data_IF_702887802139
#
_entry.id   IF_702887802139
#
_cell.length_a   1.000
_cell.length_b   1.000
_cell.length_c   1.000
_cell.angle_alpha   90.00
_cell.angle_beta   90.00
_cell.angle_gamma   90.00
#
_symmetry.space_group_name_H-M   'P 1'
#
loop_
_entity.id
_entity.type
_entity.pdbx_description
1 polymer ?
#
# COMPACT_ATOMS: atom_id res chain seq x y z
N UNK A 1 20.19 2.65 18.85
CA UNK A 1 21.66 2.88 18.93
C UNK A 1 22.65 3.68 19.03
N UNK A 2 22.21 5.26 17.99
CA UNK A 2 22.61 5.87 18.09
C UNK A 2 21.83 6.68 16.98
N UNK A 3 20.73 7.67 17.61
CA UNK A 3 19.82 8.34 16.70
C UNK A 3 21.08 9.76 16.22
N UNK A 4 21.77 9.79 16.65
CA UNK A 4 22.93 10.74 16.63
C UNK A 4 24.04 10.00 15.69
N UNK A 5 24.06 8.68 14.72
CA UNK A 5 24.96 8.28 14.07
C UNK A 5 26.04 8.08 14.62
N UNK A 6 26.65 7.76 15.25
CA UNK A 6 28.14 7.66 15.52
C UNK A 6 28.29 5.66 15.98
N UNK A 7 26.94 5.45 15.33
CA UNK A 7 27.40 3.74 15.41
C UNK A 7 27.01 3.57 14.56
N UNK A 8 29.25 2.74 14.10
CA UNK A 8 29.37 2.54 12.63
C UNK A 8 29.48 1.50 12.24
N UNK A 9 28.79 1.26 11.30
CA UNK A 9 29.04 -0.52 10.65
C UNK A 9 30.54 -0.71 9.40
N UNK A 10 30.70 -1.71 9.91
CA UNK A 10 32.17 -2.02 9.27
C UNK A 10 31.88 -3.19 7.99
N UNK A 11 32.64 -2.95 6.78
CA UNK A 11 33.07 -3.61 6.03
C UNK A 11 32.75 -4.80 6.66
N UNK A 12 33.65 -5.89 7.78
CA UNK A 12 34.38 -6.85 8.38
C UNK A 12 32.91 -7.60 9.11
N UNK A 13 31.56 -6.31 9.18
CA UNK A 13 30.74 -6.68 9.92
C UNK A 13 29.35 -7.46 8.98
N UNK A 14 29.51 -9.11 8.79
CA UNK A 14 28.52 -9.81 7.68
C UNK A 14 27.02 -8.92 7.70
N UNK A 15 26.38 -8.57 8.50
CA UNK A 15 25.29 -8.25 8.71
C UNK A 15 24.94 -7.38 10.17
N UNK A 16 24.16 -6.67 10.09
CA UNK A 16 23.42 -5.56 11.13
C UNK A 16 23.57 -6.17 12.69
N UNK A 17 23.35 -7.60 12.48
CA UNK A 17 23.36 -8.65 13.57
C UNK A 17 24.77 -8.41 14.42
N UNK A 18 25.85 -9.20 13.60
CA UNK A 18 26.96 -8.94 13.85
C UNK A 18 27.91 -8.47 14.32
N UNK A 19 27.05 -6.75 13.64
CA UNK A 19 27.68 -5.51 14.16
C UNK A 19 27.10 -4.87 15.72
N UNK A 20 25.95 -5.72 15.84
CA UNK A 20 25.81 -5.35 17.55
C UNK A 20 25.92 -6.06 18.23
N UNK A 21 26.70 -7.42 17.62
CA UNK A 21 27.10 -8.53 18.91
C UNK A 21 28.55 -7.89 18.61
N UNK A 22 29.32 -7.74 17.95
CA UNK A 22 30.88 -7.00 18.25
C UNK A 22 30.61 -5.76 19.14
N UNK A 23 29.59 -4.92 18.61
CA UNK A 23 29.42 -3.37 19.68
C UNK A 23 29.30 -4.16 21.05
N UNK A 24 28.72 -5.06 21.42
CA UNK A 24 27.77 -5.67 23.08
C UNK A 24 29.37 -6.06 23.42
N UNK A 25 30.38 -7.03 22.82
CA UNK A 25 31.41 -7.66 22.73
C UNK A 25 32.27 -6.42 23.12
N UNK A 26 32.78 -5.51 22.55
CA UNK A 26 33.69 -4.65 23.29
C UNK A 26 33.39 -3.46 23.93
N UNK A 27 31.54 -3.49 24.17
CA UNK A 27 31.27 -2.89 25.45
C UNK A 27 31.29 -3.53 26.70
N UNK A 28 30.89 -4.93 26.94
CA UNK A 28 30.59 -5.87 28.19
C UNK A 28 31.40 -6.87 28.55
N UNK A 29 32.39 -6.69 27.15
CA UNK A 29 33.32 -8.05 27.21
C UNK A 29 32.59 -9.37 27.35
N UNK A 30 33.09 -10.58 28.32
CA UNK A 30 32.58 -11.84 28.20
C UNK A 30 31.39 -12.06 28.42
N UNK A 31 30.57 -11.01 28.70
CA UNK A 31 29.08 -11.00 28.68
C UNK A 31 28.20 -10.57 27.82
N UNK A 32 28.76 -9.59 26.20
CA UNK A 32 27.90 -9.49 25.51
C UNK A 32 28.53 -10.41 24.71
N UNK A 33 29.24 -11.60 24.71
CA UNK A 33 29.37 -12.72 24.00
C UNK A 33 27.90 -13.66 24.53
N UNK A 34 27.88 -14.01 25.50
CA UNK A 34 26.56 -14.75 25.77
C UNK A 34 24.84 -14.08 25.17
N UNK A 35 25.14 -13.01 24.74
CA UNK A 35 23.86 -12.80 23.99
C UNK A 35 23.39 -13.58 23.18
N UNK A 36 24.02 -14.41 22.15
CA UNK A 36 23.57 -14.95 21.29
C UNK A 36 23.29 -16.53 21.77
N UNK A 37 23.19 -16.66 23.29
CA UNK A 37 22.74 -18.40 24.01
C UNK A 37 21.70 -18.78 23.97
N UNK A 38 21.41 -19.66 23.34
CA UNK A 38 19.62 -20.22 22.57
C UNK A 38 19.00 -19.17 21.79
N UNK A 39 19.84 -18.82 20.53
CA UNK A 39 19.64 -17.99 19.99
C UNK A 39 19.98 -18.61 18.28
N UNK A 40 19.70 -18.15 17.17
CA UNK A 40 20.11 -18.53 15.69
C UNK A 40 20.02 -17.16 15.29
N UNK A 41 21.02 -17.44 14.62
CA UNK A 41 20.52 -16.08 13.29
C UNK A 41 19.48 -15.92 12.19
N UNK A 42 19.03 -16.96 12.38
CA UNK A 42 17.50 -17.87 11.34
C UNK A 42 15.86 -17.26 12.21
N UNK A 43 16.11 -17.02 13.34
CA UNK A 43 15.11 -16.87 13.93
C UNK A 43 14.95 -15.38 14.65
N UNK A 44 16.42 -14.60 14.72
CA UNK A 44 16.88 -13.51 15.24
C UNK A 44 16.08 -12.49 14.31
N UNK A 45 17.06 -13.06 12.86
CA UNK A 45 16.32 -11.86 11.65
C UNK A 45 15.26 -12.04 11.55
N UNK A 46 14.11 -13.00 11.74
CA UNK A 46 13.31 -12.90 11.06
C UNK A 46 12.48 -12.46 12.58
N UNK A 47 12.58 -12.57 13.49
CA UNK A 47 12.38 -11.80 14.60
C UNK A 47 11.82 -10.42 14.18
N UNK A 48 13.36 -10.21 13.92
CA UNK A 48 13.69 -8.10 13.67
C UNK A 48 12.62 -7.80 12.23
N UNK A 49 12.22 -8.95 11.17
CA UNK A 49 11.81 -8.30 10.12
C UNK A 49 10.01 -8.37 10.54
N UNK A 50 10.11 -9.11 11.64
CA UNK A 50 8.87 -9.57 12.00
C UNK A 50 8.49 -8.21 13.03
N UNK A 51 9.08 -7.46 13.58
CA UNK A 51 9.08 -6.13 14.17
C UNK A 51 9.00 -4.81 13.43
N UNK A 52 10.01 -4.94 12.31
CA UNK A 52 9.55 -3.66 11.07
C UNK A 52 8.47 -3.94 10.30
N UNK A 53 7.81 -5.26 9.73
CA UNK A 53 6.30 -5.41 9.10
C UNK A 53 5.34 -5.14 10.16
N UNK A 54 5.17 -5.24 11.47
CA UNK A 54 4.55 -4.65 12.34
C UNK A 54 4.73 -3.21 12.28
N UNK A 55 5.44 -2.44 12.75
CA UNK A 55 5.92 -1.19 12.85
C UNK A 55 5.24 0.03 11.26
N UNK A 56 5.98 -1.03 10.06
CA UNK A 56 5.48 -0.37 8.69
C UNK A 56 4.18 -0.69 8.23
N UNK A 57 3.18 -1.91 8.90
CA UNK A 57 2.19 -2.09 8.36
C UNK A 57 1.03 -0.95 9.35
N UNK A 58 1.47 -0.72 10.65
CA UNK A 58 0.88 0.09 11.31
C UNK A 58 1.24 1.80 10.08
N UNK A 59 1.94 2.18 9.95
CA UNK A 59 2.39 3.65 9.67
C UNK A 59 1.26 3.17 7.91
N UNK A 60 1.34 2.58 7.64
CA UNK A 60 0.45 1.88 6.00
C UNK A 60 -0.89 2.09 6.14
N UNK A 61 -1.20 1.22 7.62
CA UNK A 61 -2.79 1.41 8.00
C UNK A 61 -3.06 3.36 8.55
N UNK A 62 -2.40 4.14 9.05
CA UNK A 62 -2.40 5.55 9.27
C UNK A 62 -2.34 6.43 8.15
N UNK A 63 -1.31 5.67 6.83
CA UNK A 63 -1.45 6.83 5.43
C UNK A 63 -2.36 6.61 4.81
N UNK A 64 -2.97 5.59 4.92
CA UNK A 64 -4.02 5.28 4.86
C UNK A 64 -5.44 5.58 4.56
N UNK A 65 -5.26 5.62 6.54
CA UNK A 65 -6.59 6.99 6.69
C UNK A 65 -6.03 8.23 6.67
N UNK A 66 -5.12 8.44 6.33
CA UNK A 66 -4.55 9.92 5.84
C UNK A 66 -5.17 10.73 4.37
N UNK A 67 -5.02 9.75 3.72
CA UNK A 67 -5.53 9.57 1.92
C UNK A 67 -6.84 9.69 2.15
N UNK A 68 -7.46 8.13 2.70
CA UNK A 68 -9.21 8.34 2.79
C UNK A 68 -9.74 9.61 3.33
N UNK A 69 -9.21 10.30 4.42
CA UNK A 69 -9.13 11.47 4.68
C UNK A 69 -9.35 12.77 3.75
N UNK A 70 -7.87 12.54 3.06
CA UNK A 70 -8.06 13.60 1.96
C UNK A 70 -9.06 13.76 0.73
N UNK A 71 -9.64 12.18 0.50
CA UNK A 71 -10.35 12.06 -0.54
C UNK A 71 -11.51 12.21 -0.08
N UNK A 72 -12.20 12.49 1.93
CA UNK A 72 -13.29 12.67 1.94
C UNK A 72 -13.25 14.48 2.27
N UNK A 73 -12.28 15.25 2.74
CA UNK A 73 -12.63 16.73 2.95
C UNK A 73 -12.42 16.99 0.85
N UNK A 74 -11.89 17.00 0.08
CA UNK A 74 -12.45 16.85 -1.08
C UNK A 74 -13.46 16.51 -1.46
N UNK A 75 -14.01 15.38 -1.66
CA UNK A 75 -15.47 15.34 -1.48
C UNK A 75 -16.75 16.27 -0.73
N UNK A 76 -16.54 16.48 0.44
CA UNK A 76 -17.14 17.38 1.35
C UNK A 76 -17.19 18.78 0.49
N UNK A 77 -15.80 19.33 -0.18
CA UNK A 77 -15.44 20.82 -0.56
C UNK A 77 -16.40 20.85 -1.93
N UNK A 78 -16.12 20.16 -2.84
CA UNK A 78 -16.55 19.80 -3.75
C UNK A 78 -17.31 18.98 -4.29
N UNK A 79 -17.81 18.24 -3.78
CA UNK A 79 -18.26 17.12 -4.52
C UNK A 79 -19.48 16.99 -5.09
N UNK A 80 -20.40 17.79 -5.09
CA UNK A 80 -21.70 18.55 -5.44
C UNK A 80 -21.60 18.60 -7.11
N UNK A 81 -20.32 18.86 -7.39
CA UNK A 81 -20.09 19.29 -9.15
C UNK A 81 -20.47 18.09 -9.41
N UNK A 82 -21.41 18.69 -10.31
CA UNK A 82 -21.68 17.33 -11.32
C UNK A 82 -20.70 16.58 -12.15
N UNK A 83 -20.24 15.86 -12.67
CA UNK A 83 -19.56 15.43 -13.72
C UNK A 83 -20.18 13.85 -14.20
N UNK A 84 -19.25 14.10 -16.01
CA UNK A 84 -19.78 13.03 -16.60
C UNK A 84 -19.52 11.75 -16.30
N UNK A 85 -20.23 10.17 -15.26
CA UNK A 85 -19.20 9.52 -15.51
C UNK A 85 -19.12 8.71 -17.09
N UNK A 86 -18.23 7.52 -16.73
CA UNK A 86 -17.79 7.00 -18.59
C UNK A 86 -17.76 5.38 -17.67
N UNK A 87 -17.85 4.62 -19.29
CA UNK A 87 -17.98 3.40 -19.26
C UNK A 87 -17.38 2.93 -20.70
N UNK A 88 -16.23 1.99 -21.06
CA UNK A 88 -15.50 2.25 -21.65
C UNK A 88 -14.99 3.20 -23.02
N UNK A 89 -14.40 4.15 -21.71
CA UNK A 89 -13.78 6.03 -21.95
C UNK A 89 -14.84 6.65 -23.01
N UNK A 90 -16.41 6.33 -22.76
CA UNK A 90 -17.32 6.91 -23.46
C UNK A 90 -18.02 7.72 -22.03
N UNK A 91 -19.15 8.89 -22.63
CA UNK A 91 -19.60 9.53 -21.49
C UNK A 91 -21.08 8.44 -21.66
N UNK A 92 -21.62 8.34 -20.07
CA UNK A 92 -22.35 7.31 -19.69
C UNK A 92 -23.59 8.35 -18.96
N UNK A 93 -23.79 8.00 -17.80
CA UNK A 93 -24.46 8.53 -16.82
C UNK A 93 -24.22 9.86 -16.18
N UNK A 94 -24.92 10.72 -16.04
CA UNK A 94 -24.39 11.54 -14.58
C UNK A 94 -24.27 11.31 -13.36
N UNK A 95 -22.90 11.63 -12.84
CA UNK A 95 -22.27 11.66 -11.83
C UNK A 95 -21.95 12.85 -10.68
N UNK A 96 -21.47 12.85 -9.77
CA UNK A 96 -20.69 14.11 -9.24
C UNK A 96 -19.07 13.76 -9.03
N UNK A 97 -18.36 14.50 -9.03
CA UNK A 97 -17.14 15.18 -8.48
C UNK A 97 -16.68 13.91 -7.11
N UNK A 98 -17.84 13.85 -6.25
CA UNK A 98 -17.67 13.33 -4.92
C UNK A 98 -18.08 12.09 -4.78
N UNK A 99 -19.17 11.79 -5.98
CA UNK A 99 -18.98 9.60 -5.94
C UNK A 99 -17.70 9.31 -6.79
N UNK A 100 -16.92 10.32 -7.64
CA UNK A 100 -15.84 9.78 -8.30
C UNK A 100 -14.88 9.63 -6.90
N UNK A 101 -14.27 11.11 -6.30
CA UNK A 101 -13.42 10.50 -5.49
C UNK A 101 -13.62 9.88 -4.03
N UNK A 102 -15.10 9.42 -3.96
CA UNK A 102 -15.41 8.91 -2.80
C UNK A 102 -14.84 7.44 -3.13
N UNK A 103 -14.69 7.34 -4.03
CA UNK A 103 -14.73 5.51 -4.47
C UNK A 103 -13.15 5.55 -3.81
N UNK A 104 -11.99 6.25 -4.02
CA UNK A 104 -11.04 5.98 -3.71
C UNK A 104 -10.87 6.29 -2.02
N UNK A 105 -11.94 6.76 -1.46
CA UNK A 105 -11.67 6.21 0.26
C UNK A 105 -12.61 5.58 0.39
N UNK A 106 -13.30 4.87 -0.22
CA UNK A 106 -13.62 3.19 0.16
C UNK A 106 -12.88 2.32 0.17
N UNK A 107 -11.64 2.49 -1.24
CA UNK A 107 -10.89 1.77 -1.14
C UNK A 107 -10.03 1.08 -0.28
N UNK A 108 -9.31 2.93 0.14
CA UNK A 108 -8.28 2.63 1.19
C UNK A 108 -8.76 2.34 2.60
N UNK A 109 -10.42 1.88 3.03
CA UNK A 109 -10.89 1.81 3.80
C UNK A 109 -10.81 0.28 3.77
N UNK A 110 -10.95 -0.17 2.56
CA UNK A 110 -10.95 -1.84 2.22
C UNK A 110 -9.33 -2.12 2.72
N UNK A 111 -8.46 -1.75 2.07
CA UNK A 111 -6.88 -1.95 2.27
C UNK A 111 -6.10 -1.88 3.69
N UNK A 112 -7.13 -0.73 4.30
CA UNK A 112 -7.21 -0.79 5.39
C UNK A 112 -7.46 -1.56 6.74
N UNK A 113 -8.48 -2.39 6.23
CA UNK A 113 -8.88 -3.82 6.96
C UNK A 113 -7.93 -4.57 6.85
N UNK A 114 -7.59 -4.81 5.75
CA UNK A 114 -6.65 -5.72 5.34
C UNK A 114 -5.33 -5.59 5.65
N UNK A 115 -4.65 -4.09 6.07
CA UNK A 115 -3.78 -4.15 6.99
C UNK A 115 -3.85 -4.46 8.17
N UNK A 116 -5.32 -4.17 9.01
CA UNK A 116 -5.79 -4.60 10.14
C UNK A 116 -5.37 -6.27 10.28
N UNK A 117 -6.17 -7.12 9.46
CA UNK A 117 -5.89 -8.62 8.94
C UNK A 117 -4.44 -9.08 9.60
N UNK A 118 -3.67 -8.41 8.88
CA UNK A 118 -2.34 -8.89 8.60
C UNK A 118 -1.52 -8.27 9.81
N UNK A 119 -1.90 -7.79 10.16
CA UNK A 119 -1.13 -7.02 11.66
C UNK A 119 -1.59 -8.38 12.75
N UNK A 120 -2.96 -8.77 12.64
CA UNK A 120 -3.28 -10.15 13.37
C UNK A 120 -2.44 -11.11 13.19
N UNK A 121 -2.93 -11.22 11.82
CA UNK A 121 -1.74 -12.47 11.32
C UNK A 121 -0.83 -12.76 11.65
N UNK A 122 0.33 -11.78 11.55
CA UNK A 122 1.77 -11.67 11.51
C UNK A 122 2.06 -11.46 13.14
N UNK A 123 0.95 -11.15 13.87
CA UNK A 123 1.20 -10.86 15.82
C UNK A 123 1.34 -12.18 16.69
N UNK A 124 2.55 -12.50 15.77
CA UNK A 124 3.22 -14.26 16.76
C UNK A 124 4.79 -13.66 16.41
N UNK A 125 5.42 -14.38 17.96
CA UNK A 125 7.04 -13.96 17.40
C UNK A 125 7.73 -15.36 17.34
N UNK A 126 8.23 -15.56 16.20
CA UNK A 126 9.16 -16.32 15.77
C UNK A 126 10.40 -16.72 16.97
N UNK A 127 11.10 -16.04 17.83
CA UNK A 127 11.74 -16.14 18.25
C UNK A 127 12.14 -17.17 19.33
N UNK A 128 13.09 -18.08 19.78
CA UNK A 128 12.98 -19.30 20.70
C UNK A 128 12.61 -20.70 19.63
N UNK A 129 12.80 -20.31 18.63
CA UNK A 129 12.95 -21.38 17.15
C UNK A 129 14.22 -22.01 17.20
N UNK A 130 15.54 -20.65 16.95
CA UNK A 130 16.82 -21.06 17.00
C UNK A 130 16.98 -21.33 16.03
N UNK A 131 17.51 -22.83 15.39
CA UNK A 131 17.89 -22.73 14.05
C UNK A 131 16.27 -23.14 12.52
N UNK A 132 15.61 -23.39 13.80
CA UNK A 132 14.10 -23.94 12.87
C UNK A 132 13.96 -25.32 14.00
N UNK A 133 14.37 -25.92 14.60
CA UNK A 133 14.28 -27.00 16.02
C UNK A 133 14.09 -26.87 17.39
N UNK A 134 13.83 -25.59 17.54
CA UNK A 134 14.37 -25.05 19.12
C UNK A 134 15.36 -25.16 20.16
N UNK A 135 15.64 -25.23 20.69
CA UNK A 135 16.65 -24.79 22.06
C UNK A 135 16.37 -26.47 22.61
N UNK A 136 17.48 -27.50 22.37
CA UNK A 136 17.04 -28.70 23.15
C UNK A 136 17.73 -28.87 23.88
N UNK A 137 18.71 -27.88 24.87
CA UNK A 137 18.87 -28.16 26.31
C UNK A 137 18.49 -27.36 27.20
N UNK A 138 18.40 -25.96 26.58
CA UNK A 138 17.78 -24.75 27.29
C UNK A 138 16.45 -24.74 27.62
N UNK A 139 15.71 -24.54 28.86
CA UNK A 139 14.20 -24.33 28.50
C UNK A 139 14.16 -22.60 28.46
N UNK A 140 13.94 -22.04 27.63
CA UNK A 140 13.51 -20.79 26.62
C UNK A 140 12.19 -20.94 27.23
N UNK A 141 11.97 -19.77 27.85
CA UNK A 141 10.41 -19.18 27.94
C UNK A 141 10.10 -18.42 26.56
N UNK A 142 9.53 -19.14 25.95
CA UNK A 142 9.38 -18.38 24.87
C UNK A 142 8.04 -17.32 24.66
N UNK A 143 7.23 -17.37 25.79
CA UNK A 143 6.06 -16.77 26.25
C UNK A 143 6.43 -15.15 26.74
N UNK A 144 7.79 -15.21 27.66
CA UNK A 144 8.16 -14.26 27.92
C UNK A 144 8.93 -13.50 27.04
N UNK A 145 9.96 -13.90 26.06
CA UNK A 145 10.01 -12.66 25.32
C UNK A 145 9.00 -12.39 23.72
N UNK A 146 8.24 -13.25 23.56
CA UNK A 146 7.14 -12.37 23.29
C UNK A 146 6.38 -11.13 23.41
N UNK A 147 6.35 -11.60 24.89
CA UNK A 147 5.70 -10.36 25.40
C UNK A 147 6.37 -9.33 25.32
N UNK A 148 7.63 -9.77 25.79
CA UNK A 148 8.80 -8.18 26.18
C UNK A 148 8.58 -7.86 24.68
N UNK A 149 8.86 -8.58 23.74
CA UNK A 149 8.39 -7.41 21.91
C UNK A 149 6.96 -6.93 21.74
N UNK A 150 5.76 -7.37 22.78
CA UNK A 150 4.90 -6.81 22.23
C UNK A 150 3.78 -7.99 21.44
N UNK A 151 4.62 -9.41 21.24
CA UNK A 151 3.54 -10.04 20.73
C UNK A 151 2.41 -10.79 21.03
N UNK A 152 1.24 -11.07 20.71
CA UNK A 152 0.17 -11.51 21.69
C UNK A 152 0.80 -13.38 21.96
N UNK A 153 1.36 -13.83 21.41
CA UNK A 153 1.71 -15.42 21.22
C UNK A 153 3.56 -15.31 20.70
N UNK A 154 3.82 -16.59 20.87
CA UNK A 154 4.94 -17.23 19.99
C UNK A 154 4.68 -18.39 19.36
N UNK A 155 5.67 -18.47 18.67
CA UNK A 155 5.36 -19.73 17.54
C UNK A 155 5.27 -20.90 18.20
N UNK A 156 4.35 -21.75 18.02
CA UNK A 156 4.85 -23.19 18.72
C UNK A 156 5.73 -24.04 18.05
N UNK A 157 5.05 -24.55 16.65
CA UNK A 157 6.01 -25.15 15.73
C UNK A 157 7.47 -24.51 14.92
N UNK A 158 8.59 -24.85 15.24
CA UNK A 158 10.08 -23.83 15.13
C UNK A 158 9.99 -24.44 13.98
N UNK A 159 9.76 -25.74 13.20
CA UNK A 159 9.68 -25.12 11.49
C UNK A 159 8.60 -24.73 10.51
N UNK A 160 7.44 -23.99 11.09
CA UNK A 160 6.79 -23.27 10.62
C UNK A 160 6.79 -21.86 10.90
N UNK A 161 7.48 -21.85 12.23
CA UNK A 161 8.41 -20.39 12.18
C UNK A 161 9.19 -19.92 11.37
N UNK A 162 10.27 -20.72 10.71
CA UNK A 162 11.06 -20.58 9.77
C UNK A 162 10.58 -20.56 8.39
N UNK A 163 9.31 -21.06 8.37
CA UNK A 163 8.57 -21.58 7.27
C UNK A 163 7.70 -19.87 6.82
N UNK A 164 7.34 -19.17 7.70
CA UNK A 164 6.48 -18.04 7.88
C UNK A 164 7.32 -17.14 7.13
N UNK A 165 8.88 -16.37 7.12
CA UNK A 165 9.67 -15.95 6.35
C UNK A 165 8.93 -15.73 4.89
N UNK A 166 8.91 -16.78 3.78
CA UNK A 166 8.71 -16.71 2.75
C UNK A 166 7.24 -16.94 2.42
N UNK A 167 6.13 -16.44 3.68
CA UNK A 167 4.53 -16.91 3.96
C UNK A 167 4.15 -15.41 4.04
N UNK A 168 4.80 -14.55 5.15
CA UNK A 168 4.31 -13.14 5.65
C UNK A 168 4.61 -12.47 4.67
N UNK A 169 5.89 -12.13 4.49
CA UNK A 169 6.17 -11.12 3.31
C UNK A 169 5.62 -10.64 2.33
N UNK A 170 5.37 -12.22 1.18
CA UNK A 170 4.56 -12.04 0.56
C UNK A 170 3.24 -11.47 0.59
N UNK A 171 2.42 -11.84 1.56
CA UNK A 171 1.08 -11.16 1.69
C UNK A 171 1.42 -9.59 2.24
N UNK A 172 2.18 -9.23 3.03
CA UNK A 172 2.63 -7.75 3.19
C UNK A 172 2.90 -7.04 1.81
N UNK A 173 3.82 -7.39 0.77
CA UNK A 173 4.29 -7.22 -0.33
C UNK A 173 2.37 -6.97 -1.70
N UNK A 174 1.56 -8.28 -0.93
CA UNK A 174 0.40 -8.13 -1.78
C UNK A 174 -0.57 -7.04 -1.58
N UNK A 175 -0.54 -6.98 -0.41
CA UNK A 175 -1.46 -5.62 0.09
C UNK A 175 -0.67 -4.39 -0.16
N UNK A 176 0.73 -4.18 -0.45
CA UNK A 176 0.99 -2.57 -0.82
C UNK A 176 0.79 -2.38 -2.56
N UNK A 177 0.75 -4.18 -3.09
CA UNK A 177 0.37 -4.05 -4.95
C UNK A 177 -1.23 -3.83 -4.54
N UNK A 178 -2.32 -4.09 -4.18
CA UNK A 178 -3.74 -3.73 -3.88
C UNK A 178 -3.50 -2.08 -3.42
N UNK A 179 -3.21 -2.01 -2.41
CA UNK A 179 -2.87 0.19 -1.84
C UNK A 179 -2.52 0.69 -3.48
N UNK A 180 -1.08 -0.11 -4.05
CA UNK A 180 -0.69 0.78 -5.42
C UNK A 180 -1.61 0.79 -6.32
N UNK A 181 -2.75 -0.47 -6.76
CA UNK A 181 -3.51 -0.66 -7.72
C UNK A 181 -4.39 0.93 -7.36
N UNK A 182 -4.99 0.89 -6.05
CA UNK A 182 -6.05 2.04 -5.91
C UNK A 182 -5.28 3.62 -6.43
N UNK A 183 -3.99 3.50 -6.37
CA UNK A 183 -3.33 4.71 -6.84
C UNK A 183 -2.69 4.83 -8.29
N UNK A 184 -2.47 3.73 -9.00
CA UNK A 184 -2.27 3.80 -9.98
C UNK A 184 -3.66 4.21 -10.76
N UNK A 185 -4.97 3.89 -10.79
CA UNK A 185 -6.20 4.18 -11.25
C UNK A 185 -6.56 5.43 -10.54
N UNK A 186 -6.43 6.21 -9.61
CA UNK A 186 -6.54 7.46 -9.18
C UNK A 186 -6.00 8.57 -10.25
N UNK A 187 -4.39 7.86 -10.07
CA UNK A 187 -3.40 9.02 -11.10
C UNK A 187 -3.69 9.03 -12.44
N UNK A 188 -3.87 7.57 -12.76
CA UNK A 188 -4.55 7.17 -14.15
C UNK A 188 -5.90 8.32 -14.95
N UNK A 189 -7.09 8.31 -14.04
CA UNK A 189 -8.47 9.46 -14.18
C UNK A 189 -7.32 10.70 -13.67
N UNK A 190 -6.80 11.30 -12.86
CA UNK A 190 -5.91 12.35 -12.78
C UNK A 190 -5.09 12.95 -13.92
N UNK A 191 -4.22 11.86 -14.57
CA UNK A 191 -3.61 12.19 -15.92
C UNK A 191 -4.57 12.72 -16.94
N UNK A 192 -5.62 11.82 -16.85
CA UNK A 192 -6.57 12.07 -18.58
C UNK A 192 -7.59 13.42 -18.04
N UNK A 193 -8.08 13.61 -16.94
CA UNK A 193 -8.79 14.10 -16.22
C UNK A 193 -8.33 16.13 -16.59
N UNK A 194 -6.95 16.08 -16.18
CA UNK A 194 -6.17 17.30 -16.19
C UNK A 194 -6.02 17.83 -17.53
N UNK A 195 -6.22 16.16 -18.49
CA UNK A 195 -5.25 17.36 -19.92
C UNK A 195 -6.57 18.54 -20.17
N UNK A 196 -5.82 19.38 -21.17
CA UNK A 196 -6.83 20.21 -21.95
C UNK A 196 -8.06 20.09 -22.55
N UNK A 197 -8.23 18.92 -22.96
CA UNK A 197 -9.23 18.50 -23.76
C UNK A 197 -10.41 17.76 -22.88
N UNK A 198 -9.87 17.17 -21.77
CA UNK A 198 -10.87 17.44 -20.86
C UNK A 198 -11.46 18.43 -19.89
N UNK A 199 -10.24 18.50 -19.13
CA UNK A 199 -9.89 20.05 -18.11
C UNK A 199 -11.15 19.88 -16.63
N UNK A 200 -11.72 18.34 -16.37
CA UNK A 200 -12.13 18.54 -15.11
C UNK A 200 -11.57 18.78 -14.06
N UNK A 201 -10.43 18.47 -13.81
CA UNK A 201 -9.36 18.55 -12.44
C UNK A 201 -7.97 19.71 -12.84
N UNK A 202 -8.09 20.60 -12.57
CA UNK A 202 -6.66 20.93 -11.85
C UNK A 202 -5.74 20.30 -11.15
N UNK A 203 -4.75 20.29 -11.46
CA UNK A 203 -3.37 19.63 -10.51
C UNK A 203 -2.82 20.65 -9.35
N UNK A 204 -2.58 20.69 -8.34
CA UNK A 204 -1.50 21.54 -7.54
C UNK A 204 -0.42 21.56 -8.20
N UNK A 205 -0.36 22.83 -8.27
CA UNK A 205 1.05 23.61 -9.27
C UNK A 205 2.53 22.68 -8.66
N UNK A 206 2.95 22.57 -7.20
CA UNK A 206 4.17 22.21 -6.78
C UNK A 206 3.91 20.86 -6.71
N UNK A 207 3.08 19.69 -7.49
CA UNK A 207 3.11 18.40 -7.96
C UNK A 207 3.76 18.01 -9.18
N UNK A 208 3.30 19.42 -10.24
CA UNK A 208 3.88 19.47 -11.35
C UNK A 208 5.00 20.27 -11.99
N UNK A 209 5.34 19.65 -12.85
CA UNK A 209 6.61 20.14 -13.60
C UNK A 209 6.38 21.31 -14.97
N UNK A 210 6.44 22.27 -14.94
CA UNK A 210 6.51 22.92 -16.24
C UNK A 210 7.83 22.89 -17.08
N UNK A 211 7.34 23.83 -18.43
CA UNK A 211 8.29 23.28 -19.28
C UNK A 211 8.90 25.12 -19.33
N UNK A 212 10.26 24.97 -19.64
CA UNK A 212 11.35 26.48 -19.73
C UNK A 212 10.63 27.11 -21.12
N UNK A 213 10.19 26.65 -21.88
CA UNK A 213 9.69 26.97 -23.44
C UNK A 213 7.76 27.64 -23.15
N UNK A 214 6.87 26.82 -22.78
CA UNK A 214 5.87 26.65 -22.60
C UNK A 214 5.25 26.85 -21.21
N UNK A 215 5.04 28.28 -20.71
CA UNK A 215 4.83 28.47 -19.32
C UNK A 215 3.15 27.80 -19.00
N UNK A 216 2.04 27.51 -19.74
CA UNK A 216 0.94 27.02 -19.48
C UNK A 216 1.12 25.82 -19.23
N UNK A 217 2.11 24.96 -19.83
CA UNK A 217 2.58 23.31 -19.78
C UNK A 217 2.89 22.94 -18.52
N UNK A 218 2.01 22.33 -17.85
CA UNK A 218 1.90 21.71 -16.68
C UNK A 218 1.78 20.31 -16.88
N UNK A 219 3.01 19.53 -16.51
CA UNK A 219 3.20 18.11 -16.57
C UNK A 219 2.83 17.46 -15.19
N UNK A 220 2.30 15.98 -15.14
CA UNK A 220 2.04 15.17 -13.80
C UNK A 220 2.44 14.44 -13.75
N UNK A 221 4.00 14.56 -13.63
CA UNK A 221 5.37 13.62 -13.53
C UNK A 221 5.05 13.11 -12.14
N UNK A 222 4.05 13.59 -11.06
CA UNK A 222 3.96 12.46 -9.65
C UNK A 222 3.42 11.88 -9.95
N UNK A 223 2.32 12.37 -10.83
CA UNK A 223 0.85 10.80 -11.17
C UNK A 223 1.69 9.92 -11.95
N UNK A 224 2.42 10.42 -13.13
CA UNK A 224 3.31 9.34 -14.07
C UNK A 224 3.96 8.47 -13.33
N UNK A 225 4.96 8.62 -12.05
CA UNK A 225 5.87 8.12 -11.14
C UNK A 225 5.35 7.26 -10.23
N UNK A 226 4.03 7.45 -9.78
CA UNK A 226 2.99 6.70 -8.82
C UNK A 226 2.57 5.76 -9.95
N UNK A 227 2.27 5.81 -11.13
CA UNK A 227 1.68 5.18 -11.88
C UNK A 227 3.05 3.92 -12.24
N UNK A 228 4.16 4.23 -12.44
CA UNK A 228 5.46 3.66 -13.09
C UNK A 228 5.75 2.89 -10.97
N UNK A 229 5.22 3.08 -10.01
CA UNK A 229 5.85 2.50 -9.19
C UNK A 229 4.92 0.78 -8.77
N UNK A 230 3.44 1.82 -9.43
CA UNK A 230 2.84 0.43 -9.41
C UNK A 230 3.13 -0.69 -9.72
N UNK A 231 3.85 -1.01 -11.18
CA UNK A 231 4.90 -2.16 -11.81
C UNK A 231 5.57 -2.34 -11.31
N UNK A 232 6.64 -1.59 -10.57
CA UNK A 232 7.85 -2.06 -10.17
C UNK A 232 7.72 -2.83 -8.62
N UNK A 233 6.10 -2.39 -7.81
CA UNK A 233 5.68 -3.01 -6.97
C UNK A 233 4.94 -4.22 -6.95
N UNK A 234 4.72 -5.02 -8.11
CA UNK A 234 4.03 -6.02 -8.65
C UNK A 234 5.22 -6.57 -9.03
N UNK A 235 6.34 -6.55 -9.62
CA UNK A 235 7.68 -7.02 -9.91
C UNK A 235 8.09 -7.37 -9.04
N UNK A 236 8.63 -6.82 -7.36
CA UNK A 236 9.22 -7.15 -6.52
C UNK A 236 8.68 -8.41 -5.65
N UNK A 237 6.74 -8.12 -5.99
CA UNK A 237 6.03 -9.60 -5.23
C UNK A 237 6.14 -10.63 -5.68
N UNK A 238 5.97 -10.87 -7.26
CA UNK A 238 6.27 -11.90 -7.74
C UNK A 238 7.58 -12.20 -7.67
N UNK A 239 8.74 -11.51 -7.95
CA UNK A 239 10.06 -11.69 -7.35
C UNK A 239 10.35 -12.49 -5.82
N UNK A 240 9.55 -12.12 -4.91
CA UNK A 240 9.47 -12.87 -3.77
C UNK A 240 9.04 -13.84 -3.46
N UNK A 241 7.54 -14.38 -4.50
CA UNK A 241 7.00 -15.64 -4.30
C UNK A 241 7.37 -16.28 -5.16
N UNK A 242 8.62 -16.22 -6.19
CA UNK A 242 9.37 -17.28 -6.93
C UNK A 242 10.19 -17.77 -6.46
N UNK A 243 10.86 -16.63 -5.58
CA UNK A 243 12.30 -17.46 -4.69
C UNK A 243 12.08 -18.22 -3.54
N UNK A 244 10.32 -18.14 -2.75
CA UNK A 244 9.69 -19.06 -2.27
C UNK A 244 9.10 -20.37 -2.72
N UNK A 245 9.25 -20.02 -4.15
CA UNK A 245 8.23 -21.47 -4.89
C UNK A 245 8.65 -23.18 -4.63
N UNK A 246 10.06 -23.02 -4.70
CA UNK A 246 10.91 -24.19 -4.57
C UNK A 246 11.51 -24.46 -3.31
N UNK A 247 11.75 -23.50 -2.42
CA UNK A 247 12.31 -23.88 -1.26
C UNK A 247 11.99 -25.18 -0.51
N UNK A 248 12.89 -25.82 -0.18
CA UNK A 248 12.67 -26.90 1.13
C UNK A 248 12.39 -26.67 2.35
N UNK A 249 11.32 -27.12 3.37
CA UNK A 249 11.41 -26.49 4.96
C UNK A 249 12.58 -26.41 5.49
N UNK A 250 12.82 -25.22 6.31
CA UNK A 250 13.92 -24.62 6.71
C UNK A 250 14.50 -23.58 6.82
N UNK A 251 15.57 -23.22 6.68
CA UNK A 251 15.88 -21.89 6.42
C UNK A 251 17.14 -22.27 4.91
N UNK A 252 16.58 -21.56 4.09
CA UNK A 252 17.21 -21.51 2.77
C UNK A 252 18.16 -19.91 2.52
N UNK A 253 19.93 -20.09 2.01
CA UNK A 253 19.98 -18.55 1.80
C UNK A 253 19.20 -17.77 0.51
N UNK A 254 18.66 -18.34 -0.03
CA UNK A 254 17.54 -17.60 -1.26
C UNK A 254 16.94 -17.08 -0.13
N UNK A 255 16.42 -17.14 0.81
CA UNK A 255 15.06 -16.40 1.45
C UNK A 255 15.86 -14.93 1.80
N UNK A 256 17.25 -15.04 1.90
CA UNK A 256 17.62 -13.72 2.44
C UNK A 256 17.65 -12.59 1.24
N UNK A 257 17.21 -12.98 -0.10
CA UNK A 257 16.63 -12.32 -1.51
C UNK A 257 15.53 -11.33 -1.58
N UNK A 258 14.50 -12.20 -0.37
CA UNK A 258 13.20 -11.70 -0.47
C UNK A 258 13.35 -10.13 0.51
N UNK A 259 14.21 -10.14 1.16
CA UNK A 259 14.63 -8.69 1.90
C UNK A 259 14.09 -7.07 1.34
N UNK A 260 14.82 -7.23 0.10
CA UNK A 260 15.05 -5.54 -0.76
C UNK A 260 13.54 -6.22 -1.32
N UNK A 261 13.31 -6.83 -1.85
CA UNK A 261 11.88 -6.60 -2.68
C UNK A 261 11.04 -5.82 -1.44
N UNK A 262 10.78 -6.79 -0.22
CA UNK A 262 9.61 -6.34 0.84
C UNK A 262 10.31 -4.75 0.90
N UNK A 263 11.11 -4.23 1.14
CA UNK A 263 11.09 -2.93 1.57
C UNK A 263 10.97 -2.14 0.48
N UNK A 264 11.57 -2.48 -0.63
CA UNK A 264 10.91 -1.19 -1.68
C UNK A 264 9.94 -1.31 -1.88
N UNK A 265 8.93 -2.48 -2.06
CA UNK A 265 7.65 -2.35 -2.05
C UNK A 265 7.11 -1.18 -1.11
N UNK A 266 7.34 -1.68 0.41
CA UNK A 266 6.58 -1.08 1.57
C UNK A 266 7.08 0.71 1.26
N UNK A 267 8.54 1.00 1.07
CA UNK A 267 8.96 2.03 0.92
C UNK A 267 7.89 3.19 -0.39
N UNK A 268 7.57 2.34 -1.59
CA UNK A 268 7.26 2.38 -2.66
C UNK A 268 5.36 3.22 -2.15
N UNK A 269 4.80 2.01 -2.18
CA UNK A 269 3.18 2.27 -0.95
C UNK A 269 3.33 3.13 -0.23
N UNK A 270 4.08 3.14 0.94
CA UNK A 270 3.95 4.21 2.30
C UNK A 270 4.41 5.91 1.33
N UNK A 271 5.71 6.12 0.44
CA UNK A 271 6.06 7.47 0.13
C UNK A 271 4.58 7.87 -1.27
N UNK A 272 4.04 6.55 -2.20
CA UNK A 272 3.17 7.11 -2.70
C UNK A 272 1.91 7.39 -2.19
N UNK A 273 0.88 6.86 -1.01
CA UNK A 273 0.17 7.36 -0.37
C UNK A 273 0.57 8.56 0.47
N UNK A 274 1.83 9.09 0.70
CA UNK A 274 2.06 10.11 1.10
C UNK A 274 2.32 11.02 0.11
N UNK A 275 2.10 10.68 -0.90
CA UNK A 275 1.86 12.28 -1.85
C UNK A 275 0.75 12.46 -2.25
N UNK A 276 0.00 11.12 -2.57
CA UNK A 276 -1.52 10.95 -3.54
C UNK A 276 -2.12 11.79 -2.04
N UNK A 277 -2.21 11.28 -1.26
CA UNK A 277 -3.06 12.28 -0.27
C UNK A 277 -3.00 13.86 -0.12
N UNK A 278 -1.18 14.17 -0.20
CA UNK A 278 -1.19 16.05 -0.67
C UNK A 278 -1.98 16.30 -1.91
N UNK A 279 -1.82 15.43 -3.15
CA UNK A 279 -2.12 15.67 -4.64
C UNK A 279 -3.80 16.11 -4.15
N UNK A 280 -4.58 15.13 -3.48
CA UNK A 280 -5.52 15.23 -3.55
C UNK A 280 -6.15 15.86 -2.63
N UNK A 281 -5.80 16.26 -2.03
CA UNK A 281 -6.37 17.56 -1.01
C UNK A 281 -6.14 19.20 -1.83
N UNK A 282 -5.51 18.94 -2.54
CA UNK A 282 -5.11 20.39 -3.30
C UNK A 282 -6.41 20.20 -4.89
N UNK A 283 -6.71 18.76 -5.21
CA UNK A 283 -7.56 19.13 -6.19
C UNK A 283 -8.33 20.12 -6.21
N UNK A 284 -8.35 20.89 -7.51
CA UNK A 284 -9.40 22.11 -7.95
C UNK A 284 -10.30 21.52 -9.60
N UNK A 285 -11.99 20.99 -8.79
CA UNK A 285 -12.67 20.80 -10.13
C UNK A 285 -12.97 22.03 -11.13
N UNK A 286 -13.57 21.62 -12.26
CA UNK A 286 -13.89 22.93 -13.12
C UNK A 286 -15.43 22.39 -13.60
N UNK A 287 -15.72 23.34 -12.33
CA UNK A 287 -17.93 23.12 -12.66
C UNK A 287 -18.29 23.29 -13.84
N UNK A 288 -17.39 23.77 -15.02
CA UNK A 288 -17.97 24.68 -16.09
C UNK A 288 -17.47 23.55 -17.25
N UNK A 289 -16.08 23.16 -17.15
CA UNK A 289 -15.64 21.53 -17.67
C UNK A 289 -16.27 20.30 -17.50
N UNK A 290 -16.93 20.00 -16.51
CA UNK A 290 -17.85 18.94 -16.22
C UNK A 290 -18.86 19.31 -16.62
N UNK A 291 -19.75 19.99 -17.22
CA UNK A 291 -20.88 20.20 -17.06
C UNK A 291 -21.65 19.06 -18.26
N UNK A 292 -22.81 18.90 -17.80
CA UNK A 292 -23.35 17.70 -17.95
C UNK A 292 -24.39 17.97 -19.71
N UNK A 293 -24.17 17.06 -20.68
CA UNK A 293 -25.00 17.47 -21.82
C UNK A 293 -26.58 16.50 -21.49
N UNK A 294 -27.43 17.40 -22.42
CA UNK A 294 -28.63 16.78 -21.93
C UNK A 294 -29.16 15.12 -22.32
N UNK A 295 -28.48 14.92 -23.24
CA UNK A 295 -28.57 13.09 -23.21
C UNK A 295 -27.77 12.07 -22.32
N UNK A 296 -26.97 12.62 -21.46
CA UNK A 296 -26.23 11.83 -20.60
C UNK A 296 -27.48 11.61 -19.48
N UNK A 297 -28.89 12.07 -19.61
CA UNK A 297 -30.13 12.02 -18.42
C UNK A 297 -31.24 11.15 -19.06
N UNK A 298 -31.02 10.65 -20.54
CA UNK A 298 -31.97 10.17 -21.22
C UNK A 298 -32.42 8.72 -20.48
N UNK A 299 -31.62 8.65 -19.37
CA UNK A 299 -31.91 6.74 -18.51
C UNK A 299 -32.20 7.64 -17.76
N UNK A 300 -32.36 8.50 -16.79
CA UNK A 300 -33.59 9.04 -16.06
C UNK A 300 -34.80 9.54 -16.25
N UNK A 301 -34.77 10.10 -17.65
CA UNK A 301 -36.13 10.13 -18.18
C UNK A 301 -36.75 9.09 -18.26
N UNK A 302 -36.05 8.10 -18.86
CA UNK A 302 -36.62 6.48 -19.11
C UNK A 302 -37.17 5.93 -17.38
N UNK A 303 -36.59 6.30 -16.75
CA UNK A 303 -36.70 5.80 -15.06
C UNK A 303 -37.85 7.01 -14.89
N UNK A 304 -38.13 7.73 -15.21
CA UNK A 304 -39.36 8.65 -14.68
C UNK A 304 -40.59 7.87 -15.37
N UNK A 305 -40.72 7.57 -16.86
CA UNK A 305 -41.82 6.53 -17.25
C UNK A 305 -41.97 5.22 -16.83
N UNK A 306 -40.57 4.43 -16.25
CA UNK A 306 -41.02 3.66 -15.37
C UNK A 306 -41.62 3.95 -14.31
N UNK A 307 -41.32 4.93 -13.52
CA UNK A 307 -41.96 4.76 -12.17
C UNK A 307 -43.47 5.91 -11.70
N UNK A 308 -44.09 5.69 -13.37
CA UNK A 308 -45.69 6.00 -13.69
C UNK A 308 -46.12 4.82 -14.46
N UNK A 309 -45.41 3.93 -14.39
CA UNK A 309 -45.93 2.39 -14.88
C UNK A 309 -45.38 1.71 -16.37
N UNK A 310 -44.95 2.46 -17.14
CA UNK A 310 -44.52 1.69 -17.88
C UNK A 310 -43.09 0.69 -18.28
N UNK A 311 -43.49 -0.42 -18.40
CA UNK A 311 -42.33 -1.31 -18.47
C UNK A 311 -41.04 -0.48 -18.75
N UNK A 312 -40.04 -1.02 -19.05
CA UNK A 312 -38.64 -0.11 -19.07
C UNK A 312 -38.28 -0.22 -20.40
N UNK A 313 -38.57 -1.32 -21.37
CA UNK A 313 -38.27 -1.12 -22.69
C UNK A 313 -38.92 -1.16 -23.18
N UNK A 314 -40.56 -0.44 -22.66
CA UNK A 314 -41.14 0.95 -24.01
C UNK A 314 -41.00 2.12 -23.52
N UNK A 315 -40.42 2.33 -22.19
CA UNK A 315 -39.70 3.83 -22.16
C UNK A 315 -38.86 4.12 -22.71
N UNK A 316 -37.75 2.91 -22.83
CA UNK A 316 -36.24 3.08 -23.70
C UNK A 316 -36.77 3.54 -24.83
N UNK A 317 -37.60 2.36 -25.68
CA UNK A 317 -38.03 2.74 -27.26
C UNK A 317 -38.49 4.12 -27.10
N UNK A 318 -39.29 4.28 -26.51
CA UNK A 318 -40.14 5.83 -26.84
C UNK A 318 -38.94 7.34 -26.67
N UNK A 319 -37.87 6.91 -25.87
CA UNK A 319 -36.99 7.84 -25.53
C UNK A 319 -35.75 7.97 -26.60
N UNK A 320 -35.28 6.71 -27.31
CA UNK A 320 -34.79 6.40 -28.53
C UNK A 320 -35.04 6.85 -29.34
N UNK A 321 -36.24 7.41 -30.19
CA UNK A 321 -36.63 7.96 -30.98
C UNK A 321 -36.27 9.88 -31.14
N UNK A 322 -36.16 10.19 -29.67
CA UNK A 322 -36.02 11.51 -29.20
C UNK A 322 -34.38 11.84 -29.15
N UNK A 323 -33.67 10.74 -28.76
CA UNK A 323 -32.05 11.01 -29.07
C UNK A 323 -31.19 10.34 -30.16
N UNK A 324 -31.97 10.27 -31.43
CA UNK A 324 -31.89 9.58 -32.70
C UNK A 324 -31.71 10.75 -33.58
#
# INVERSE_FOLDING_TARGET
MDAAGKFKIKREDEDCHTAIENWLTAKYGEAGKKVHTGRSRNDQVLTALRLYERETLGELKARLAAFAGACKKAAAKQGRIPMPGYTHTRRAMPTTAGTWIGCFAAAAADDARHAEFLLKLIDQSPLGSAAGFGVPVLNIDKGYSARLMGFSKAIENPIYAQFTRSKFEPAVMHLCSQVMLTLNKLATDLVLFSMPEFGFVTLPEKFCTGSSIMPQKKNPDVLELVRGKYHAVIGEELKALSLAGNLPSGYNRDAQLGKGPLFAALDAALASLGIMAKVTEGLKFNKEKCALAPELFATEEAYKLVKAGLPFRDAYRQLAEKFR
#
